data_IF_169688742496
#
_entry.id   IF_169688742496
#
_cell.length_a   1.000
_cell.length_b   1.000
_cell.length_c   1.000
_cell.angle_alpha   90.00
_cell.angle_beta   90.00
_cell.angle_gamma   90.00
#
_symmetry.space_group_name_H-M   'P 1'
#
loop_
_entity.id
_entity.type
_entity.pdbx_description
1 polymer ?
#
# COMPACT_ATOMS: atom_id res chain seq x y z
N UNK A 1 -10.15 -15.83 21.96
CA UNK A 1 -9.62 -14.28 21.49
C UNK A 1 -10.05 -13.47 20.76
N UNK A 2 -10.41 -12.82 20.07
CA UNK A 2 -10.94 -11.98 19.04
C UNK A 2 -9.41 -11.06 18.83
N UNK A 3 -8.11 -12.04 17.69
CA UNK A 3 -7.38 -11.16 17.54
C UNK A 3 -7.47 -9.56 16.67
N UNK A 4 -6.95 -8.52 16.80
CA UNK A 4 -7.16 -7.30 16.32
C UNK A 4 -7.01 -7.33 14.54
N UNK A 5 -7.71 -6.45 13.82
CA UNK A 5 -7.84 -6.90 12.09
C UNK A 5 -6.49 -6.94 11.82
N UNK A 6 -5.29 -5.70 12.66
CA UNK A 6 -3.96 -5.95 11.82
C UNK A 6 -3.48 -7.11 11.86
N UNK A 7 -3.56 -7.75 13.23
CA UNK A 7 -2.82 -8.85 13.30
C UNK A 7 -4.04 -10.08 12.66
N UNK A 8 -4.87 -10.56 12.64
CA UNK A 8 -5.37 -11.02 11.75
C UNK A 8 -4.57 -10.58 9.86
N UNK A 9 -4.86 -9.61 9.82
CA UNK A 9 -4.06 -9.45 7.87
C UNK A 9 -2.41 -9.99 8.36
N UNK A 10 -2.05 -9.77 9.51
CA UNK A 10 -0.64 -10.64 9.53
C UNK A 10 0.08 -9.05 9.28
N UNK A 11 -0.23 -8.09 9.41
CA UNK A 11 0.71 -6.50 9.11
C UNK A 11 0.79 -6.04 11.25
N UNK A 12 1.68 -4.74 10.69
CA UNK A 12 1.83 -3.87 11.75
C UNK A 12 0.38 -3.30 11.65
N UNK A 13 -0.05 -2.47 12.93
CA UNK A 13 -1.10 -1.35 12.66
C UNK A 13 -0.69 -0.21 11.72
N UNK A 14 0.11 0.15 11.63
CA UNK A 14 0.27 1.18 10.61
C UNK A 14 0.54 0.54 9.07
N UNK A 15 1.21 -0.24 8.75
CA UNK A 15 0.51 -0.98 7.64
C UNK A 15 -1.09 -1.14 7.47
N UNK A 16 -1.67 -1.67 8.61
CA UNK A 16 -3.11 -1.60 8.44
C UNK A 16 -4.08 -0.39 8.13
N UNK A 17 -3.32 0.83 8.51
CA UNK A 17 -3.77 1.97 8.65
C UNK A 17 -3.57 2.73 7.47
N UNK A 18 -2.41 2.28 6.59
CA UNK A 18 -2.31 1.95 4.93
C UNK A 18 -3.06 1.75 4.03
N UNK A 19 -3.37 0.09 4.36
CA UNK A 19 -4.36 -0.27 3.69
C UNK A 19 -5.43 -0.07 3.85
N UNK A 20 -6.11 0.25 5.18
CA UNK A 20 -7.50 1.07 5.20
C UNK A 20 -7.86 2.51 4.10
N UNK A 21 -6.78 3.52 4.38
CA UNK A 21 -6.50 4.07 3.36
C UNK A 21 -6.90 4.58 2.02
N UNK A 22 -5.82 3.19 1.57
CA UNK A 22 -5.71 2.94 0.03
C UNK A 22 -7.10 2.34 -0.29
N UNK A 23 -7.73 1.36 0.72
CA UNK A 23 -8.89 1.04 0.23
C UNK A 23 -10.43 2.10 0.12
N UNK A 24 -10.66 3.24 0.90
CA UNK A 24 -10.81 4.27 1.53
C UNK A 24 -10.56 5.02 -0.55
N UNK A 25 -9.50 5.40 -0.88
CA UNK A 25 -9.04 6.06 -1.61
C UNK A 25 -9.79 5.23 -3.36
N UNK A 26 -9.45 4.40 -3.35
CA UNK A 26 -9.74 3.95 -4.45
C UNK A 26 -11.11 3.34 -4.31
N UNK A 27 -11.94 3.11 -3.22
CA UNK A 27 -13.64 3.65 -3.53
C UNK A 27 -13.92 2.01 -4.23
N UNK A 28 -13.65 1.16 -3.71
CA UNK A 28 -14.56 0.09 -4.89
C UNK A 28 -13.53 -0.37 -6.57
N UNK A 29 -13.12 0.32 -6.80
CA UNK A 29 -12.66 0.51 -8.39
C UNK A 29 -11.41 -0.66 -8.12
N UNK A 30 -11.68 -1.42 -8.92
CA UNK A 30 -10.41 -2.50 -8.99
C UNK A 30 -9.32 -2.79 -9.88
N UNK A 31 -9.27 -1.42 -10.76
CA UNK A 31 -7.76 -0.71 -11.67
C UNK A 31 -7.47 0.67 -10.77
N UNK A 32 -7.81 0.22 -10.13
CA UNK A 32 -7.23 1.92 -9.17
C UNK A 32 -5.36 1.55 -9.13
N UNK A 33 -5.11 2.66 -9.30
CA UNK A 33 -3.43 2.24 -9.02
C UNK A 33 -3.14 3.80 -8.08
N UNK A 34 -2.02 3.88 -7.01
CA UNK A 34 -1.56 4.80 -6.85
C UNK A 34 -0.08 5.07 -7.07
N UNK A 35 1.13 5.83 -7.10
CA UNK A 35 2.20 5.74 -6.65
C UNK A 35 2.73 5.19 -5.28
N UNK A 36 3.69 4.66 -5.59
CA UNK A 36 4.50 4.10 -3.99
C UNK A 36 4.40 5.02 -3.02
N UNK A 37 5.60 6.08 -3.63
CA UNK A 37 6.39 7.18 -2.76
C UNK A 37 4.79 8.34 -2.33
N UNK A 38 4.09 8.42 -3.44
CA UNK A 38 2.78 9.29 -3.26
C UNK A 38 1.65 8.77 -1.89
N UNK A 39 1.60 7.29 -1.82
CA UNK A 39 0.93 6.45 -0.49
C UNK A 39 1.59 7.02 0.34
N UNK A 40 2.68 6.50 0.34
CA UNK A 40 3.65 6.64 1.78
C UNK A 40 3.65 8.01 1.99
N UNK A 41 3.46 9.05 1.10
CA UNK A 41 3.55 10.93 1.77
C UNK A 41 1.96 10.85 2.55
N UNK A 42 0.96 10.43 1.29
CA UNK A 42 -0.19 10.58 2.12
C UNK A 42 -0.10 9.62 3.36
N UNK A 43 0.65 8.49 3.93
CA UNK A 43 0.50 8.41 4.94
C UNK A 43 1.67 8.47 6.32
N UNK A 44 1.83 9.84 5.83
CA UNK A 44 2.76 10.35 6.50
C UNK A 44 4.04 9.41 6.94
N UNK A 45 4.41 8.47 5.97
CA UNK A 45 6.30 7.58 6.08
C UNK A 45 7.07 8.74 5.66
N UNK A 46 7.55 8.63 7.04
CA UNK A 46 9.26 9.38 6.30
C UNK A 46 10.39 8.78 6.50
N UNK A 47 11.75 8.47 5.30
CA UNK A 47 11.76 9.22 3.66
C UNK A 47 10.11 8.59 3.72
N UNK A 48 10.09 9.54 2.29
CA UNK A 48 8.51 8.73 1.29
C UNK A 48 8.97 7.41 0.71
N UNK A 49 10.47 7.26 0.54
CA UNK A 49 10.73 6.27 0.39
C UNK A 49 11.54 4.49 0.95
N UNK A 50 10.73 5.03 1.98
CA UNK A 50 10.51 3.98 3.03
C UNK A 50 9.45 3.13 2.80
N UNK A 51 9.99 1.86 2.03
CA UNK A 51 9.10 0.73 1.38
C UNK A 51 8.70 -0.08 2.84
N UNK A 52 8.90 0.02 4.14
CA UNK A 52 9.09 -1.31 4.98
C UNK A 52 7.22 -1.11 5.69
N UNK A 53 6.57 -0.57 5.18
CA UNK A 53 4.77 -0.68 5.14
C UNK A 53 4.73 -1.59 4.14
N UNK A 54 4.86 -0.64 2.98
CA UNK A 54 4.33 -1.50 1.53
C UNK A 54 4.93 -2.99 1.43
N UNK A 55 6.09 -3.92 1.96
CA UNK A 55 6.73 -4.76 2.11
C UNK A 55 5.52 -5.38 2.74
N UNK A 56 5.68 -5.07 3.85
CA UNK A 56 4.44 -5.88 4.74
C UNK A 56 3.21 -6.25 4.32
N UNK A 57 2.30 -4.81 3.88
CA UNK A 57 1.09 -5.80 2.82
C UNK A 57 1.47 -6.56 1.51
N UNK A 58 2.21 -6.19 1.08
CA UNK A 58 3.18 -7.31 -0.12
C UNK A 58 2.71 -8.64 0.25
N UNK A 59 3.65 -8.52 1.14
CA UNK A 59 3.73 -10.22 2.21
C UNK A 59 3.23 -11.12 2.31
N UNK A 60 1.84 -9.99 3.32
CA UNK A 60 0.58 -10.37 3.55
C UNK A 60 -0.59 -10.45 2.21
N UNK A 61 0.10 -10.25 0.92
CA UNK A 61 -0.96 -10.51 0.16
C UNK A 61 -2.22 -9.69 0.20
N UNK A 62 -1.84 -8.28 0.36
CA UNK A 62 -3.24 -6.82 0.23
C UNK A 62 -2.99 -6.38 -0.86
N UNK A 63 -2.05 -6.31 -1.33
CA UNK A 63 -1.30 -5.55 -2.60
C UNK A 63 -0.57 -5.85 -3.44
N UNK A 64 -0.64 -5.92 -4.70
CA UNK A 64 0.66 -5.71 -5.56
C UNK A 64 1.17 -4.70 -6.38
N UNK A 65 1.75 -4.87 -7.05
CA UNK A 65 2.56 -4.19 -7.94
C UNK A 65 2.62 -3.85 -9.26
N UNK A 66 1.91 -2.79 -9.66
CA UNK A 66 2.23 -2.49 -11.40
C UNK A 66 3.58 -1.69 -11.43
N UNK A 67 4.13 -1.87 -12.64
CA UNK A 67 5.34 -1.33 -12.76
C UNK A 67 5.32 -0.86 -14.35
N UNK A 68 5.32 0.41 -14.54
CA UNK A 68 5.42 1.61 -15.89
C UNK A 68 6.28 2.02 -16.27
N UNK A 69 6.48 2.00 -17.18
CA UNK A 69 7.56 3.50 -17.59
C UNK A 69 6.44 4.54 -18.10
N UNK A 70 7.33 5.94 -17.36
CA UNK A 70 6.37 7.03 -17.56
C UNK A 70 8.08 7.90 -18.22
N UNK A 71 7.91 8.59 -19.12
CA UNK A 71 9.27 9.49 -19.61
C UNK A 71 10.59 8.90 -19.47
N UNK A 72 10.62 7.76 -19.69
CA UNK A 72 11.75 6.76 -19.61
C UNK A 72 11.69 6.05 -17.96
N UNK A 73 11.09 6.78 -17.31
CA UNK A 73 11.78 6.64 -16.03
C UNK A 73 10.39 5.33 -15.05
N UNK A 74 11.59 4.45 -14.29
CA UNK A 74 10.53 3.51 -13.87
C UNK A 74 9.68 4.01 -13.19
N UNK A 75 8.50 3.93 -12.86
CA UNK A 75 7.05 3.92 -12.16
C UNK A 75 6.67 2.66 -11.46
N UNK A 76 7.04 2.30 -9.78
CA UNK A 76 5.96 1.62 -9.26
C UNK A 76 4.68 2.44 -8.65
N UNK A 77 3.50 1.63 -8.93
CA UNK A 77 2.59 1.71 -8.66
C UNK A 77 2.14 0.76 -7.64
N UNK A 78 1.19 1.35 -6.65
CA UNK A 78 0.57 -0.04 -5.52
C UNK A 78 -0.78 -0.25 -6.24
N UNK A 79 -1.54 -1.03 -6.53
CA UNK A 79 -2.67 -1.37 -6.62
C UNK A 79 -3.56 -2.74 -5.57
N UNK A 80 -4.93 -2.90 -5.49
CA UNK A 80 -5.58 -3.60 -3.78
C UNK A 80 -5.60 -5.09 -4.90
N UNK A 81 -5.71 -6.11 -3.89
CA UNK A 81 -5.51 -7.71 -4.16
C UNK A 81 -7.10 -7.78 -3.78
#
# INVERSE_FOLDING_TARGET
MNRAPNEQAGVSKTAWEMLQYLQRIARGDSTFTIQDTLLNHRCNVTPDNDFTLLSQLFDAGKIDYDYSMVDGFQQRRVRLV
#
